data_IF_051117322398
#
_entry.id   IF_051117322398
#
_cell.length_a   1.000
_cell.length_b   1.000
_cell.length_c   1.000
_cell.angle_alpha   90.00
_cell.angle_beta   90.00
_cell.angle_gamma   90.00
#
_symmetry.space_group_name_H-M   'P 1'
#
loop_
_entity.id
_entity.type
_entity.pdbx_description
1 polymer ?
#
# COMPACT_ATOMS: atom_id res chain seq x y z
N UNK A 1 -41.50 2.01 -22.45
CA UNK A 1 -40.18 2.90 -21.84
C UNK A 1 -40.30 2.75 -20.58
N UNK A 2 -41.41 4.02 -20.14
CA UNK A 2 -41.81 4.16 -18.64
C UNK A 2 -41.21 2.95 -17.76
N UNK A 3 -42.00 1.74 -17.66
CA UNK A 3 -41.76 0.64 -16.87
C UNK A 3 -40.22 0.28 -16.80
N UNK A 4 -39.72 0.13 -18.18
CA UNK A 4 -37.97 0.35 -18.04
C UNK A 4 -37.28 0.69 -17.19
N UNK A 5 -37.21 2.35 -17.34
CA UNK A 5 -36.79 3.20 -16.47
C UNK A 5 -36.91 2.96 -15.07
N UNK A 6 -38.26 2.63 -14.73
CA UNK A 6 -38.25 2.11 -13.28
C UNK A 6 -37.69 1.20 -12.58
N UNK A 7 -37.64 -0.11 -13.65
CA UNK A 7 -36.66 -1.17 -13.65
C UNK A 7 -35.34 -0.68 -13.22
N UNK A 8 -34.68 -0.01 -14.14
CA UNK A 8 -33.43 0.31 -14.13
C UNK A 8 -32.91 1.16 -12.79
N UNK A 9 -33.75 2.49 -12.40
CA UNK A 9 -33.85 3.16 -11.26
C UNK A 9 -33.60 2.46 -10.14
N UNK A 10 -34.56 1.56 -10.09
CA UNK A 10 -34.67 0.01 -8.98
C UNK A 10 -33.11 -0.22 -8.89
N UNK A 11 -32.34 -0.87 -9.14
CA UNK A 11 -31.23 -1.55 -10.00
C UNK A 11 -30.67 -0.66 -9.56
N UNK A 12 -30.40 0.88 -9.87
CA UNK A 12 -29.19 1.64 -9.29
C UNK A 12 -29.26 2.06 -7.97
N UNK A 13 -30.33 1.63 -7.41
CA UNK A 13 -30.86 2.35 -5.73
C UNK A 13 -30.08 1.56 -5.16
N UNK A 14 -30.51 -0.35 -5.60
CA UNK A 14 -30.18 -1.17 -4.71
C UNK A 14 -28.61 -1.37 -4.92
N UNK A 15 -28.15 -0.91 -5.92
CA UNK A 15 -26.91 -0.98 -6.34
C UNK A 15 -25.63 0.28 -5.04
N UNK A 16 -26.28 1.49 -5.13
CA UNK A 16 -26.12 2.42 -3.97
C UNK A 16 -26.38 2.43 -2.76
N UNK A 17 -27.05 0.95 -2.20
CA UNK A 17 -27.40 0.87 -0.51
C UNK A 17 -26.65 0.31 -0.66
N UNK A 18 -25.82 -1.11 -1.16
CA UNK A 18 -24.89 -1.85 -1.71
C UNK A 18 -23.63 -1.50 -0.98
N UNK A 19 -23.66 -0.07 -1.65
CA UNK A 19 -22.03 0.67 -1.70
C UNK A 19 -22.19 1.18 -0.78
N UNK A 20 -23.56 2.16 0.01
CA UNK A 20 -23.61 2.68 1.08
C UNK A 20 -23.05 1.67 2.04
N UNK A 21 -23.55 0.54 2.62
CA UNK A 21 -23.48 -0.30 3.69
C UNK A 21 -21.59 -0.32 3.67
N UNK A 22 -21.47 -1.14 2.51
CA UNK A 22 -20.06 -1.46 2.54
C UNK A 22 -18.48 -0.33 2.81
N UNK A 23 -19.14 0.80 2.40
CA UNK A 23 -18.26 1.90 2.70
C UNK A 23 -18.65 2.23 4.00
N UNK A 24 -19.84 2.24 4.72
CA UNK A 24 -19.76 2.66 6.19
C UNK A 24 -19.39 1.01 7.37
N UNK A 25 -19.26 0.29 6.49
CA UNK A 25 -18.70 -1.06 7.41
C UNK A 25 -16.87 -1.21 7.57
N UNK A 26 -16.55 0.05 6.12
CA UNK A 26 -15.47 -0.17 6.20
C UNK A 26 -14.87 0.88 6.83
N UNK A 27 -15.54 2.05 6.80
CA UNK A 27 -15.41 3.35 7.80
C UNK A 27 -15.08 2.52 9.05
N UNK A 28 -16.08 2.00 9.82
CA UNK A 28 -16.00 1.60 11.04
C UNK A 28 -14.70 0.98 11.61
N UNK A 29 -14.65 -0.26 10.61
CA UNK A 29 -13.89 -1.04 10.43
C UNK A 29 -12.20 -0.12 10.81
N UNK A 30 -12.01 1.07 9.77
CA UNK A 30 -10.99 1.79 9.94
C UNK A 30 -10.75 2.66 10.84
N UNK A 31 -11.77 3.25 11.97
CA UNK A 31 -12.28 3.91 13.40
C UNK A 31 -12.52 2.73 14.51
N UNK A 32 -12.36 1.59 14.26
CA UNK A 32 -12.33 0.86 15.57
C UNK A 32 -10.41 0.18 15.73
N UNK A 33 -9.51 0.34 14.33
CA UNK A 33 -8.24 -0.35 14.74
C UNK A 33 -7.90 0.43 16.12
N UNK A 34 -7.27 -0.78 16.84
CA UNK A 34 -6.87 -0.82 18.05
C UNK A 34 -5.62 -0.21 18.12
N UNK A 35 -5.24 0.67 18.86
CA UNK A 35 -4.25 1.58 19.27
C UNK A 35 -2.48 0.61 19.88
N UNK A 36 -1.87 1.33 19.42
CA UNK A 36 -0.71 0.00 19.93
C UNK A 36 0.21 1.10 20.43
N UNK A 37 0.31 2.30 20.15
CA UNK A 37 0.97 3.28 20.94
C UNK A 37 0.82 4.75 21.57
N UNK A 38 1.54 5.31 22.66
CA UNK A 38 0.84 6.48 23.34
C UNK A 38 0.37 7.28 22.51
N UNK A 39 1.14 7.60 21.39
CA UNK A 39 1.15 8.87 20.11
C UNK A 39 0.05 8.31 19.73
N UNK A 40 -0.49 7.58 18.96
CA UNK A 40 -2.04 6.59 18.75
C UNK A 40 -3.01 7.11 18.97
N UNK A 41 -2.58 7.19 20.52
CA UNK A 41 -3.53 7.90 22.01
C UNK A 41 -4.04 9.31 21.82
N UNK A 42 -3.02 9.83 21.67
CA UNK A 42 -3.61 11.20 21.48
C UNK A 42 -3.98 12.24 20.00
N UNK A 43 -3.23 11.43 19.17
CA UNK A 43 -3.64 11.50 17.63
C UNK A 43 -4.55 11.05 17.18
N UNK A 44 -5.30 10.65 17.91
CA UNK A 44 -6.55 9.56 17.09
C UNK A 44 -7.78 10.60 16.54
N UNK A 45 -7.92 10.69 15.47
CA UNK A 45 -8.88 11.38 14.41
C UNK A 45 -9.98 9.83 14.05
N UNK A 46 -11.32 10.28 14.52
CA UNK A 46 -12.10 9.66 13.59
C UNK A 46 -11.92 9.72 12.15
N UNK A 47 -11.70 8.92 10.94
CA UNK A 47 -12.20 9.03 9.64
C UNK A 47 -13.23 9.48 9.44
N UNK A 48 -13.63 10.86 8.78
CA UNK A 48 -14.92 11.43 8.47
C UNK A 48 -14.96 11.59 6.90
N UNK A 49 -15.25 10.73 5.84
CA UNK A 49 -15.08 11.24 4.85
C UNK A 49 -15.62 12.79 4.59
N UNK A 50 -15.21 13.57 3.62
CA UNK A 50 -15.60 15.03 3.39
C UNK A 50 -16.07 14.72 2.19
N UNK A 51 -16.01 14.10 1.37
CA UNK A 51 -16.25 13.48 -0.39
C UNK A 51 -16.09 12.12 -1.09
N UNK A 52 -16.99 11.88 -2.02
CA UNK A 52 -16.95 10.96 -2.71
C UNK A 52 -16.06 11.45 -4.46
N UNK A 53 -15.40 10.74 -4.48
CA UNK A 53 -14.08 10.40 -5.84
C UNK A 53 -15.29 9.42 -6.54
N UNK A 54 -15.87 9.81 -7.95
CA UNK A 54 -16.75 8.71 -8.81
C UNK A 54 -15.47 8.72 -9.98
N UNK A 55 -15.36 7.23 -10.13
CA UNK A 55 -14.41 7.29 -11.68
C UNK A 55 -15.39 6.40 -12.33
N UNK A 56 -15.04 6.12 -13.29
CA UNK A 56 -15.34 5.11 -14.30
C UNK A 56 -16.63 5.34 -15.21
N UNK A 57 -16.83 4.88 -16.27
CA UNK A 57 -17.87 5.29 -17.29
C UNK A 57 -19.25 5.25 -16.54
N UNK A 58 -19.41 4.64 -15.75
CA UNK A 58 -20.61 4.47 -14.93
C UNK A 58 -21.40 5.66 -14.05
N UNK A 59 -20.10 6.64 -13.68
CA UNK A 59 -19.84 7.62 -12.72
C UNK A 59 -21.48 8.23 -12.24
N UNK A 60 -21.89 8.77 -13.62
CA UNK A 60 -22.65 9.56 -13.98
C UNK A 60 -24.29 8.97 -13.15
N UNK A 61 -24.51 8.08 -13.17
CA UNK A 61 -25.79 6.97 -12.97
C UNK A 61 -25.48 6.92 -11.22
N UNK A 62 -24.43 7.21 -10.60
CA UNK A 62 -24.38 6.76 -9.49
C UNK A 62 -24.51 8.28 -8.76
N UNK A 63 -24.26 9.57 -9.10
CA UNK A 63 -23.47 10.69 -8.32
C UNK A 63 -24.92 10.72 -7.73
N UNK A 64 -25.70 11.52 -7.64
CA UNK A 64 -26.89 11.75 -6.85
C UNK A 64 -27.28 10.72 -6.03
N UNK A 65 -27.74 9.73 -6.76
CA UNK A 65 -27.94 8.44 -5.02
C UNK A 65 -26.71 8.11 -4.17
N UNK A 66 -25.71 8.33 -4.58
CA UNK A 66 -24.57 8.29 -3.45
C UNK A 66 -24.64 9.47 -2.49
N UNK A 67 -24.63 10.76 -3.19
CA UNK A 67 -24.75 12.06 -1.89
C UNK A 67 -25.96 12.18 -1.54
N UNK A 68 -26.95 11.82 -1.94
CA UNK A 68 -28.57 11.78 -0.93
C UNK A 68 -27.79 10.30 0.27
N UNK A 69 -27.20 9.43 -0.11
CA UNK A 69 -26.93 8.49 0.65
C UNK A 69 -26.27 8.98 2.02
N UNK A 70 -24.72 9.44 1.69
CA UNK A 70 -23.95 9.81 1.97
C UNK A 70 -23.99 11.02 3.07
N UNK A 71 -24.46 12.00 2.39
CA UNK A 71 -25.02 13.44 2.46
C UNK A 71 -23.68 14.16 2.65
N UNK A 72 -22.74 13.87 1.50
CA UNK A 72 -21.39 13.93 1.37
C UNK A 72 -21.13 14.59 -0.14
N UNK A 73 -20.62 15.86 -0.78
CA UNK A 73 -20.81 15.45 -1.73
C UNK A 73 -20.00 14.48 -3.00
N UNK A 74 -20.41 14.18 -4.22
CA UNK A 74 -19.52 13.53 -4.91
C UNK A 74 -19.24 14.37 -6.26
N UNK A 75 -17.97 14.22 -6.73
CA UNK A 75 -17.65 14.45 -7.92
C UNK A 75 -16.83 13.51 -8.85
N UNK A 76 -17.09 14.16 -9.95
CA UNK A 76 -16.94 13.16 -11.31
C UNK A 76 -15.60 14.23 -11.88
N UNK A 77 -14.35 13.51 -12.06
CA UNK A 77 -13.09 14.03 -12.84
C UNK A 77 -13.85 14.02 -14.11
N UNK A 78 -13.16 14.95 -14.78
CA UNK A 78 -13.35 14.99 -16.12
C UNK A 78 -12.56 14.06 -17.12
N UNK A 79 -11.51 13.38 -16.65
CA UNK A 79 -10.96 12.14 -17.36
C UNK A 79 -11.77 10.93 -16.46
N UNK A 80 -12.77 11.18 -15.67
CA UNK A 80 -13.46 9.81 -14.65
C UNK A 80 -13.70 8.70 -15.74
N UNK A 81 -13.75 8.60 -16.81
CA UNK A 81 -13.32 7.54 -17.86
C UNK A 81 -12.53 7.10 -18.62
N UNK A 82 -10.94 7.44 -18.04
CA UNK A 82 -9.69 7.08 -18.08
C UNK A 82 -9.54 6.74 -16.73
N UNK A 83 -9.51 7.54 -15.67
CA UNK A 83 -8.46 7.39 -14.55
C UNK A 83 -7.61 6.86 -14.71
N UNK A 84 -8.14 5.38 -14.77
CA UNK A 84 -6.90 3.94 -14.38
C UNK A 84 -6.22 4.00 -15.55
N UNK A 85 -6.42 4.45 -16.78
CA UNK A 85 -5.08 4.33 -17.44
C UNK A 85 -4.02 5.51 -17.29
N UNK A 86 -4.75 7.08 -16.84
CA UNK A 86 -3.90 7.81 -16.55
C UNK A 86 -3.13 7.57 -15.11
N UNK A 87 -3.51 7.00 -14.25
CA UNK A 87 -3.20 6.48 -13.20
C UNK A 87 -1.84 5.29 -12.89
N UNK A 88 -2.13 4.57 -14.15
CA UNK A 88 -0.86 3.56 -14.57
C UNK A 88 0.11 4.39 -15.50
N UNK A 89 -0.51 5.22 -15.80
CA UNK A 89 0.75 6.12 -16.71
C UNK A 89 1.49 6.92 -16.41
N UNK A 90 0.98 7.71 -15.38
CA UNK A 90 1.28 8.47 -14.33
C UNK A 90 2.07 8.08 -13.00
N UNK A 91 2.18 7.19 -12.81
CA UNK A 91 2.39 6.35 -11.56
C UNK A 91 4.18 5.90 -11.78
N UNK A 92 4.94 6.55 -10.68
CA UNK A 92 6.51 5.94 -10.52
C UNK A 92 6.47 4.59 -10.74
N UNK A 93 8.01 4.52 -11.40
CA UNK A 93 8.31 3.10 -10.81
C UNK A 93 8.54 2.71 -9.78
N UNK A 94 7.83 1.51 -9.22
CA UNK A 94 8.07 0.80 -8.43
C UNK A 94 9.03 -0.48 -8.11
N UNK A 95 9.58 -0.25 -6.82
CA UNK A 95 10.66 -1.64 -6.81
C UNK A 95 10.90 -2.28 -5.19
N UNK A 96 10.55 -3.03 -4.89
CA UNK A 96 11.11 -3.56 -3.68
C UNK A 96 12.17 -4.76 -3.40
N UNK A 97 12.77 -4.63 -2.06
CA UNK A 97 12.95 -5.97 -2.08
C UNK A 97 13.29 -6.66 -0.73
N UNK A 98 13.06 -8.10 -1.07
CA UNK A 98 12.68 -8.50 0.48
C UNK A 98 14.24 -9.02 1.48
N UNK A 99 14.97 -8.61 2.10
CA UNK A 99 16.37 -9.33 2.48
C UNK A 99 15.68 -10.19 3.66
N UNK A 100 16.38 -11.61 4.13
CA UNK A 100 16.24 -12.23 4.92
C UNK A 100 17.71 -13.02 4.90
N UNK A 101 18.06 -12.54 6.57
CA UNK A 101 19.25 -12.82 6.86
C UNK A 101 19.30 -13.91 8.11
N UNK A 102 19.85 -15.04 8.39
CA UNK A 102 19.98 -15.85 9.55
C UNK A 102 21.34 -16.43 9.68
N UNK A 103 21.52 -15.46 10.68
CA UNK A 103 23.01 -15.48 11.56
C UNK A 103 23.59 -17.03 12.14
N UNK A 104 22.42 -17.75 12.23
CA UNK A 104 22.53 -18.70 13.07
C UNK A 104 22.85 -20.25 12.00
N UNK A 105 22.04 -19.64 10.70
CA UNK A 105 22.57 -20.61 9.48
C UNK A 105 23.69 -20.00 8.97
N UNK A 106 24.36 -18.74 8.94
CA UNK A 106 25.33 -17.57 8.46
C UNK A 106 24.86 -17.58 6.74
N UNK A 107 23.27 -17.22 6.89
CA UNK A 107 22.98 -17.27 5.22
C UNK A 107 22.15 -15.90 5.01
N UNK A 108 22.05 -15.25 4.25
CA UNK A 108 21.53 -14.33 3.53
C UNK A 108 20.83 -14.44 1.98
N UNK A 109 19.42 -13.82 2.26
CA UNK A 109 18.92 -14.11 0.79
C UNK A 109 17.99 -13.22 0.04
N UNK A 110 17.91 -12.59 -1.05
CA UNK A 110 16.92 -11.49 -1.28
C UNK A 110 16.12 -12.22 -2.65
N UNK A 111 14.83 -12.68 -2.34
CA UNK A 111 14.21 -13.64 -3.57
C UNK A 111 14.13 -12.78 -5.05
N UNK A 112 13.90 -11.37 -4.99
CA UNK A 112 13.76 -10.38 -5.79
C UNK A 112 14.98 -10.62 -7.09
N UNK A 113 16.08 -10.80 -6.35
CA UNK A 113 17.25 -10.93 -6.92
C UNK A 113 18.14 -11.95 -7.73
N UNK A 114 17.19 -13.02 -6.60
CA UNK A 114 17.99 -14.71 -7.07
C UNK A 114 19.41 -14.78 -5.74
N UNK A 115 19.31 -13.90 -5.17
CA UNK A 115 20.63 -13.19 -4.19
C UNK A 115 20.60 -14.48 -3.39
N UNK A 116 21.99 -15.10 -3.03
CA UNK A 116 22.46 -15.55 -1.83
C UNK A 116 24.09 -15.25 -1.86
N UNK A 117 23.98 -14.92 -0.53
CA UNK A 117 25.58 -14.88 0.20
C UNK A 117 25.47 -15.18 1.87
N UNK A 118 26.60 -15.60 1.69
CA UNK A 118 27.48 -16.31 3.35
C UNK A 118 27.30 -14.88 4.22
N UNK A 119 26.99 -14.88 5.31
CA UNK A 119 27.24 -13.87 6.64
C UNK A 119 27.55 -14.18 7.75
N UNK A 120 28.49 -13.76 8.01
CA UNK A 120 28.81 -14.09 9.85
C UNK A 120 27.84 -13.43 11.02
N UNK A 121 28.34 -14.77 11.85
CA UNK A 121 27.04 -14.61 13.48
C UNK A 121 26.79 -13.12 13.81
N UNK A 122 27.61 -12.34 13.58
CA UNK A 122 27.75 -10.68 13.93
C UNK A 122 27.13 -9.64 13.00
N UNK A 123 26.83 -10.50 11.99
CA UNK A 123 25.52 -9.34 10.89
C UNK A 123 24.76 -8.51 12.06
N UNK A 124 25.09 -7.45 11.77
CA UNK A 124 23.67 -6.69 12.03
C UNK A 124 22.74 -6.07 11.20
N UNK A 125 21.69 -5.65 12.59
CA UNK A 125 20.50 -5.10 11.63
C UNK A 125 21.10 -4.12 10.47
N UNK A 126 21.37 -3.11 11.16
CA UNK A 126 21.88 -1.74 10.45
C UNK A 126 22.78 -2.48 8.59
N UNK A 127 23.93 -3.32 9.06
CA UNK A 127 24.12 -4.13 7.56
C UNK A 127 23.08 -4.71 6.88
N UNK A 128 22.36 -4.80 7.52
CA UNK A 128 21.28 -5.60 6.75
C UNK A 128 20.36 -4.74 6.01
N UNK A 129 19.52 -3.75 6.38
CA UNK A 129 19.62 -1.92 5.94
C UNK A 129 20.19 -1.48 4.74
N UNK A 130 21.16 -1.39 4.86
CA UNK A 130 22.11 -0.83 4.09
C UNK A 130 22.32 -1.69 2.70
N UNK A 131 22.39 -3.11 3.26
CA UNK A 131 22.58 -4.26 2.10
C UNK A 131 21.13 -4.24 1.60
N UNK A 132 20.10 -4.10 2.30
CA UNK A 132 18.59 -3.73 1.12
C UNK A 132 19.05 -3.05 0.35
N UNK A 133 18.83 -1.92 0.96
CA UNK A 133 19.11 -0.58 0.08
C UNK A 133 19.93 -0.54 -0.95
N UNK A 134 21.22 -1.05 -0.99
CA UNK A 134 22.30 -1.49 -2.10
C UNK A 134 21.63 -2.03 -2.88
N UNK A 135 20.94 -3.20 -2.70
CA UNK A 135 20.22 -4.39 -3.55
C UNK A 135 19.15 -3.67 -4.11
N UNK A 136 18.13 -3.35 -3.44
CA UNK A 136 17.09 -2.12 -4.49
C UNK A 136 17.50 -1.55 -5.12
N UNK A 137 19.12 -0.68 -5.07
CA UNK A 137 19.29 0.21 -6.16
C UNK A 137 19.54 -0.80 -7.27
N UNK A 138 20.48 -1.69 -7.05
CA UNK A 138 20.92 -2.32 -8.35
C UNK A 138 19.57 -2.78 -9.26
N UNK A 139 18.77 -3.33 -8.26
CA UNK A 139 17.08 -4.20 -8.79
C UNK A 139 16.35 -2.78 -9.64
N UNK A 140 16.11 -1.07 -9.26
CA UNK A 140 15.96 -0.19 -10.00
C UNK A 140 16.64 -0.08 -10.97
N UNK A 141 18.42 0.04 -11.37
CA UNK A 141 18.60 0.26 -12.27
C UNK A 141 18.83 -1.18 -13.16
N UNK A 142 18.53 -2.12 -12.97
CA UNK A 142 17.81 -3.21 -14.05
C UNK A 142 16.43 -3.19 -14.24
N UNK A 143 15.88 -1.99 -13.57
CA UNK A 143 14.49 -1.72 -14.38
C UNK A 143 14.35 -0.58 -15.13
N UNK A 144 15.53 0.03 -15.33
CA UNK A 144 15.57 1.13 -16.16
C UNK A 144 15.10 2.72 -15.49
N UNK A 145 15.31 2.48 -14.19
CA UNK A 145 14.78 3.84 -13.22
C UNK A 145 15.83 4.66 -13.01
N UNK A 146 15.47 6.11 -13.48
CA UNK A 146 17.02 6.58 -13.59
C UNK A 146 17.48 7.14 -12.23
N UNK A 147 19.07 7.63 -11.47
CA UNK A 147 19.34 7.61 -10.06
C UNK A 147 18.86 8.84 -9.35
N UNK A 148 18.59 9.78 -9.66
CA UNK A 148 18.29 11.37 -9.50
C UNK A 148 16.80 11.45 -8.96
N UNK A 149 15.64 10.83 -9.58
CA UNK A 149 14.57 10.69 -8.99
C UNK A 149 13.92 9.82 -8.24
N UNK A 150 14.58 8.51 -7.51
CA UNK A 150 13.93 7.73 -6.79
C UNK A 150 14.20 7.72 -5.10
N UNK A 151 13.36 8.28 -4.31
CA UNK A 151 13.82 8.16 -2.72
C UNK A 151 12.75 6.54 -2.41
N UNK A 152 14.08 6.47 -1.92
CA UNK A 152 14.29 4.72 -1.48
C UNK A 152 13.83 4.51 0.38
N UNK A 153 13.43 4.15 0.93
CA UNK A 153 12.72 4.02 2.05
C UNK A 153 12.86 2.45 2.75
N UNK A 154 13.40 2.23 3.73
CA UNK A 154 12.91 0.79 4.59
C UNK A 154 11.73 1.06 5.45
N UNK A 155 10.47 0.04 5.16
CA UNK A 155 9.30 0.02 5.10
C UNK A 155 8.94 -1.26 6.18
N UNK A 156 9.80 -2.30 6.97
CA UNK A 156 9.68 -3.20 7.72
C UNK A 156 11.29 -3.33 7.90
N UNK A 157 11.82 -3.49 9.24
CA UNK A 157 13.16 -3.91 10.03
C UNK A 157 12.99 -4.47 11.48
N UNK A 158 12.95 -5.77 10.92
CA UNK A 158 12.69 -6.85 12.53
C UNK A 158 13.88 -7.51 12.75
N UNK A 159 14.32 -8.15 14.13
CA UNK A 159 15.20 -8.55 14.47
C UNK A 159 14.62 -9.62 15.64
N UNK A 160 14.42 -10.35 15.46
CA UNK A 160 14.18 -12.11 16.15
C UNK A 160 15.31 -12.77 16.94
N UNK A 161 15.64 -13.09 18.14
CA UNK A 161 16.65 -14.19 18.25
C UNK A 161 15.72 -15.45 18.26
N UNK A 162 16.70 -15.76 17.52
CA UNK A 162 16.87 -17.72 17.72
C UNK A 162 17.11 -18.16 18.54
N UNK A 163 16.26 -19.25 19.33
CA UNK A 163 16.52 -19.71 20.68
C UNK A 163 16.46 -21.27 20.25
N UNK A 164 17.53 -22.18 20.70
CA UNK A 164 17.83 -23.10 21.33
C UNK A 164 18.15 -23.86 22.31
N UNK A 165 17.42 -25.10 23.02
CA UNK A 165 17.64 -25.51 24.60
C UNK A 165 18.29 -23.86 25.78
N UNK A 166 17.05 -23.40 25.24
CA UNK A 166 17.03 -21.75 25.89
C UNK A 166 18.08 -20.84 26.00
N UNK A 167 18.89 -21.29 25.11
CA UNK A 167 20.05 -20.31 24.73
C UNK A 167 19.87 -19.10 23.55
N UNK A 168 20.34 -18.62 22.79
CA UNK A 168 20.47 -17.45 21.74
C UNK A 168 21.29 -17.99 20.87
N UNK A 169 20.97 -18.57 19.98
CA UNK A 169 21.74 -19.54 18.87
C UNK A 169 22.02 -18.65 17.50
N UNK A 170 21.29 -17.42 17.32
CA UNK A 170 21.71 -16.16 16.21
C UNK A 170 20.04 -15.24 16.62
N UNK A 171 20.35 -14.71 15.30
CA UNK A 171 19.25 -13.38 15.08
C UNK A 171 18.43 -14.07 13.69
N UNK A 172 17.37 -13.61 13.17
CA UNK A 172 16.31 -13.53 12.53
C UNK A 172 16.58 -12.29 11.78
N UNK A 173 16.71 -11.81 10.92
CA UNK A 173 16.54 -10.00 10.61
C UNK A 173 16.02 -10.30 9.11
N UNK A 174 14.87 -9.38 9.26
CA UNK A 174 14.03 -9.04 8.12
C UNK A 174 13.93 -7.77 7.60
N UNK A 175 14.10 -7.14 6.38
CA UNK A 175 14.46 -5.75 5.87
C UNK A 175 13.35 -6.04 4.89
N UNK A 176 12.72 -5.25 4.93
CA UNK A 176 11.87 -4.64 3.45
C UNK A 176 12.06 -3.05 3.11
N UNK A 177 12.61 -3.09 1.89
CA UNK A 177 13.31 -2.07 1.34
C UNK A 177 12.30 -1.68 -0.11
N UNK A 178 11.89 -0.55 0.10
CA UNK A 178 10.97 -0.27 -1.32
C UNK A 178 11.43 1.26 -1.61
N UNK A 179 11.29 1.33 -3.33
CA UNK A 179 11.05 2.63 -3.73
C UNK A 179 9.47 3.13 -3.29
N UNK A 180 9.46 4.77 -2.82
CA UNK A 180 8.50 5.55 -2.17
C UNK A 180 7.29 5.59 -3.46
N UNK A 181 6.50 4.88 -3.25
CA UNK A 181 5.28 5.15 -4.58
C UNK A 181 5.34 6.36 -4.64
N UNK A 182 4.64 7.17 -5.70
CA UNK A 182 4.21 8.30 -5.76
C UNK A 182 4.16 8.58 -7.70
N UNK A 183 3.44 9.55 -7.99
CA UNK A 183 3.85 10.10 -9.61
C UNK A 183 5.02 10.68 -9.94
N UNK A 184 5.44 10.53 -11.58
CA UNK A 184 6.12 11.03 -12.32
C UNK A 184 5.80 12.37 -12.03
N UNK A 185 7.35 13.39 -11.91
CA UNK A 185 6.95 14.49 -11.66
C UNK A 185 7.21 15.57 -12.71
N UNK A 186 6.64 15.18 -13.97
CA UNK A 186 7.21 15.81 -15.57
C UNK A 186 5.88 15.96 -15.92
N UNK A 187 4.65 16.07 -15.13
CA UNK A 187 3.16 16.04 -16.01
C UNK A 187 2.60 17.31 -15.17
#
# INVERSE_FOLDING_TARGET
>A
EEKLDEQVNKIVLKACDFIYQKISDKINEINEKPIYTINEFFERKNFLPEKIILIGGGAPYFKKALEERFGIPAVIPEESAICNALGAALARVTAEVNLYANTSDGRLSISELQFFEKIDRHFSKKEAEEKALEKLKELAEKKGVLKDSCEMEITESSVFNMVRGFSTTGKNIRIKAQIKPGLIKDF
#
